data_IF_533177780348
#
_entry.id   IF_533177780348
#
_cell.length_a   1.000
_cell.length_b   1.000
_cell.length_c   1.000
_cell.angle_alpha   90.00
_cell.angle_beta   90.00
_cell.angle_gamma   90.00
#
_symmetry.space_group_name_H-M   'P 1'
#
loop_
_entity.id
_entity.type
_entity.pdbx_description
1 polymer ?
#
# COMPACT_ATOMS: atom_id res chain seq x y z
N UNK A 1 4.14 -18.61 -8.11
CA UNK A 1 2.87 -19.50 -7.24
C UNK A 1 1.85 -18.98 -8.37
N UNK A 2 0.68 -19.48 -8.05
CA UNK A 2 -0.91 -18.86 -9.07
C UNK A 2 -1.77 -18.22 -8.07
N UNK A 3 -2.56 -17.43 -7.88
CA UNK A 3 -3.41 -16.91 -7.19
C UNK A 3 -4.49 -17.88 -6.08
N UNK A 4 -4.75 -18.58 -6.02
CA UNK A 4 -5.33 -19.49 -5.73
C UNK A 4 -4.18 -20.15 -4.36
N UNK A 5 -2.68 -20.37 -4.79
CA UNK A 5 -1.80 -20.72 -4.03
C UNK A 5 -1.37 -19.41 -2.85
N UNK A 6 -1.11 -18.24 -3.39
CA UNK A 6 -1.52 -17.11 -2.74
C UNK A 6 -2.23 -16.67 -1.49
N UNK A 7 -4.03 -16.92 -2.32
CA UNK A 7 -5.03 -17.01 -1.14
C UNK A 7 -4.19 -17.75 0.34
N UNK A 8 -4.42 -18.91 -0.39
CA UNK A 8 -3.99 -20.08 1.14
C UNK A 8 -3.04 -20.01 1.69
N UNK A 9 -1.88 -19.30 1.42
CA UNK A 9 -0.45 -18.82 1.86
C UNK A 9 -0.85 -17.84 2.89
N UNK A 10 -1.81 -16.82 2.21
CA UNK A 10 -2.20 -15.76 3.30
C UNK A 10 -3.11 -16.45 4.25
N UNK A 11 -3.99 -16.96 4.19
CA UNK A 11 -4.92 -17.76 5.07
C UNK A 11 -4.14 -18.41 6.02
N UNK A 12 -2.91 -18.66 5.69
CA UNK A 12 -2.20 -19.58 6.60
C UNK A 12 -1.73 -18.71 7.37
N UNK A 13 -1.05 -17.67 7.08
CA UNK A 13 -0.16 -16.40 8.04
C UNK A 13 -1.51 -15.86 8.77
N UNK A 14 -2.44 -15.30 8.48
CA UNK A 14 -3.45 -15.07 9.24
C UNK A 14 -3.52 -15.83 10.28
N UNK A 15 -4.37 -17.24 10.26
CA UNK A 15 -4.51 -17.86 11.12
C UNK A 15 -3.14 -18.47 11.91
N UNK A 16 -1.93 -18.40 11.31
CA UNK A 16 -0.57 -18.45 12.83
C UNK A 16 -0.29 -17.53 13.12
N UNK A 17 -0.31 -16.01 12.36
CA UNK A 17 -0.59 -15.02 13.53
C UNK A 17 -1.43 -14.90 14.75
N UNK A 18 -2.43 -14.96 14.68
CA UNK A 18 -3.39 -15.27 15.26
C UNK A 18 -3.11 -16.14 16.94
N UNK A 19 -3.36 -17.77 16.25
CA UNK A 19 -2.64 -18.88 16.79
C UNK A 19 -0.90 -18.04 17.82
N UNK A 20 -0.01 -17.30 17.17
CA UNK A 20 1.43 -16.32 17.89
C UNK A 20 0.64 -15.24 19.12
N UNK A 21 -0.41 -14.86 18.54
CA UNK A 21 -1.06 -13.70 19.29
C UNK A 21 -1.12 -14.44 21.17
N UNK A 22 -1.92 -15.55 20.62
CA UNK A 22 -2.71 -15.79 21.75
C UNK A 22 -1.44 -16.56 22.70
N UNK A 23 -0.77 -17.78 22.11
CA UNK A 23 0.21 -18.64 22.47
C UNK A 23 1.42 -18.17 21.61
N UNK A 24 2.67 -17.33 22.58
CA UNK A 24 3.90 -17.22 21.85
C UNK A 24 4.83 -18.47 21.68
N UNK A 25 5.10 -19.09 20.80
CA UNK A 25 6.26 -20.27 20.56
C UNK A 25 7.08 -19.66 19.19
N UNK A 26 8.22 -19.88 20.05
CA UNK A 26 9.84 -19.52 18.89
C UNK A 26 9.35 -20.40 17.78
N UNK A 27 8.71 -21.91 17.40
CA UNK A 27 8.47 -22.55 16.32
C UNK A 27 7.86 -22.04 15.20
N UNK A 28 6.69 -21.80 16.33
CA UNK A 28 5.31 -21.11 15.20
C UNK A 28 5.84 -19.44 14.38
N UNK A 29 6.87 -18.88 15.18
CA UNK A 29 7.22 -17.67 14.69
C UNK A 29 8.31 -18.43 13.63
N UNK A 30 9.23 -18.88 13.67
CA UNK A 30 10.08 -19.53 12.17
C UNK A 30 9.19 -19.32 11.33
N UNK A 31 8.07 -20.69 11.43
CA UNK A 31 7.36 -21.11 10.29
C UNK A 31 6.24 -19.70 9.85
N UNK A 32 6.06 -18.96 10.62
CA UNK A 32 5.44 -17.96 9.99
C UNK A 32 6.29 -16.72 9.05
N UNK A 33 7.51 -16.21 9.71
CA UNK A 33 9.11 -16.07 8.94
C UNK A 33 8.93 -16.56 7.79
N UNK A 34 8.84 -17.75 7.88
CA UNK A 34 9.39 -18.54 6.43
C UNK A 34 8.01 -18.04 5.02
N UNK A 35 6.87 -18.64 5.74
CA UNK A 35 5.63 -18.41 5.07
C UNK A 35 5.64 -16.77 4.43
N UNK A 36 5.80 -15.91 5.22
CA UNK A 36 6.18 -14.05 5.07
C UNK A 36 7.17 -13.98 3.44
N UNK A 37 8.19 -14.87 4.35
CA UNK A 37 9.57 -14.60 2.98
C UNK A 37 8.94 -15.23 1.82
N UNK A 38 8.25 -16.94 1.43
CA UNK A 38 7.55 -17.02 0.35
C UNK A 38 6.54 -16.17 -0.46
N UNK A 39 5.76 -15.35 0.37
CA UNK A 39 5.40 -13.97 -0.12
C UNK A 39 5.61 -13.31 -0.70
N UNK A 40 6.68 -12.79 0.32
CA UNK A 40 7.42 -11.89 -0.22
C UNK A 40 7.96 -11.89 -1.75
N UNK A 41 8.90 -13.33 -1.84
CA UNK A 41 9.23 -13.80 -3.44
C UNK A 41 8.23 -13.87 -4.54
N UNK A 42 6.99 -14.69 -4.03
CA UNK A 42 5.60 -14.93 -5.06
C UNK A 42 4.74 -13.82 -5.17
N UNK A 43 4.90 -12.40 -4.69
CA UNK A 43 3.65 -11.09 -4.83
C UNK A 43 4.56 -9.89 -4.50
N UNK A 44 5.78 -9.61 -3.76
CA UNK A 44 6.40 -8.50 -3.16
C UNK A 44 5.73 -7.91 -2.38
N UNK A 45 4.71 -8.69 -1.68
CA UNK A 45 3.91 -8.24 -0.21
C UNK A 45 4.35 -8.70 1.09
N UNK A 46 4.66 -7.92 2.18
CA UNK A 46 4.90 -8.64 3.36
C UNK A 46 4.11 -8.15 4.26
N UNK A 47 3.35 -9.16 5.86
CA UNK A 47 2.83 -9.63 6.15
C UNK A 47 3.11 -8.57 7.81
N UNK A 48 2.58 -7.42 7.62
CA UNK A 48 3.09 -6.87 9.00
C UNK A 48 1.58 -6.10 9.82
N UNK A 49 1.52 -5.90 11.14
CA UNK A 49 0.25 -5.68 11.86
C UNK A 49 -0.98 -6.41 11.30
N UNK A 50 -1.07 -7.45 11.07
CA UNK A 50 -2.50 -8.07 10.51
C UNK A 50 -2.93 -7.75 9.19
N UNK A 51 -1.98 -6.77 8.54
CA UNK A 51 -2.35 -6.77 6.89
C UNK A 51 -1.38 -6.67 6.20
N UNK A 52 -1.79 -7.38 4.71
CA UNK A 52 -0.60 -8.13 3.79
C UNK A 52 -0.47 -6.56 2.80
N UNK A 53 1.24 -6.01 2.88
CA UNK A 53 1.58 -4.91 2.50
C UNK A 53 2.13 -4.69 1.31
N UNK A 54 1.89 -4.45 0.58
CA UNK A 54 3.30 -4.34 -1.04
C UNK A 54 3.97 -3.32 -0.99
N UNK A 55 5.25 -4.18 -1.00
CA UNK A 55 6.49 -3.17 -1.09
C UNK A 55 6.58 -2.18 -2.15
N UNK A 56 6.51 -2.58 -2.82
CA UNK A 56 6.46 -1.58 -4.47
C UNK A 56 5.43 -0.12 -4.39
N UNK A 57 4.10 -0.99 -3.58
CA UNK A 57 3.43 0.31 -3.66
C UNK A 57 3.75 1.59 -2.43
N UNK A 58 4.33 0.78 -1.18
CA UNK A 58 4.82 1.58 -0.23
C UNK A 58 5.99 2.26 -0.61
N UNK A 59 7.00 1.97 -1.81
CA UNK A 59 8.24 2.33 -2.18
C UNK A 59 7.69 3.54 -3.21
N UNK A 60 6.94 3.51 -4.05
CA UNK A 60 5.94 4.43 -4.48
C UNK A 60 5.09 5.48 -3.65
N UNK A 61 4.18 5.22 -2.72
CA UNK A 61 4.02 6.32 -1.86
C UNK A 61 4.70 7.54 -0.83
N UNK A 62 6.12 6.45 -0.47
CA UNK A 62 7.15 7.29 -0.43
C UNK A 62 7.54 8.35 -1.17
N UNK A 63 7.88 8.09 -2.23
CA UNK A 63 8.54 8.95 -3.45
C UNK A 63 7.29 9.84 -3.66
N UNK A 64 6.39 9.46 -3.60
CA UNK A 64 4.77 11.21 -3.51
C UNK A 64 5.19 11.65 -2.81
N UNK A 65 5.26 10.96 -1.21
CA UNK A 65 5.65 12.14 0.00
C UNK A 65 6.86 12.88 -0.38
N UNK A 66 8.13 12.60 -0.87
CA UNK A 66 9.10 13.61 -1.24
C UNK A 66 8.83 14.47 -2.39
N UNK A 67 7.72 14.04 -2.99
CA UNK A 67 7.03 15.21 -3.71
C UNK A 67 6.01 16.25 -3.19
N UNK A 68 5.77 16.24 -1.74
CA UNK A 68 5.26 16.71 -0.70
C UNK A 68 3.88 16.42 -0.67
N UNK A 69 3.67 15.70 -1.57
CA UNK A 69 2.30 14.91 -1.99
C UNK A 69 1.88 13.89 -0.70
N UNK A 70 0.50 14.25 -0.40
CA UNK A 70 0.43 12.80 0.92
C UNK A 70 -0.73 12.39 0.05
N UNK A 71 0.13 10.70 0.43
CA UNK A 71 -0.50 10.06 -0.34
C UNK A 71 -0.95 8.06 0.72
N UNK A 72 -1.86 7.30 0.43
CA UNK A 72 -2.00 6.25 1.11
C UNK A 72 -2.51 5.25 0.66
N UNK A 73 -1.89 4.17 0.86
CA UNK A 73 -2.26 2.77 0.32
C UNK A 73 -3.88 2.56 0.96
N UNK A 74 -4.79 2.45 -0.38
CA UNK A 74 -5.82 1.89 -0.17
C UNK A 74 -6.15 0.14 0.19
N UNK A 75 -6.88 -0.62 1.07
CA UNK A 75 -6.95 -1.64 0.67
C UNK A 75 -7.11 -3.07 -0.49
N UNK A 76 -7.50 -1.60 -1.17
CA UNK A 76 -7.23 -2.51 -2.80
C UNK A 76 -6.01 -2.55 -3.44
N UNK A 77 -4.59 -1.75 -2.77
CA UNK A 77 -3.49 -1.85 -3.39
C UNK A 77 -2.96 -0.83 -4.40
N UNK A 78 -4.50 0.40 -4.46
CA UNK A 78 -4.28 1.65 -5.10
C UNK A 78 -3.56 2.16 -4.25
N UNK A 79 -3.03 3.40 -5.13
CA UNK A 79 -2.70 4.38 -3.96
C UNK A 79 -3.72 5.90 -3.89
N UNK A 80 -4.12 6.14 -2.67
CA UNK A 80 -4.97 7.53 -3.09
C UNK A 80 -3.69 8.58 -2.83
N UNK A 81 -4.41 9.70 -3.18
CA UNK A 81 -3.72 10.66 -3.58
C UNK A 81 -4.37 12.07 -3.43
N UNK A 82 -3.04 12.77 -2.16
CA UNK A 82 -3.83 14.37 -2.19
C UNK A 82 -3.42 15.49 -3.00
N UNK A 83 -4.20 15.88 -4.10
CA UNK A 83 -4.14 16.83 -5.17
C UNK A 83 -3.79 18.31 -4.28
N UNK A 84 -2.71 18.81 -4.40
CA UNK A 84 -2.45 20.07 -3.81
C UNK A 84 -2.24 20.72 -4.84
N UNK A 85 -3.67 21.73 -4.66
CA UNK A 85 -3.72 22.49 -5.59
C UNK A 85 -2.85 23.94 -5.24
N UNK A 86 -1.94 24.50 -5.92
CA UNK A 86 -1.55 25.88 -5.89
C UNK A 86 -1.32 26.54 -6.77
N UNK A 87 -2.24 26.80 -7.95
CA UNK A 87 -1.79 27.57 -9.12
C UNK A 87 -1.68 29.12 -9.21
N UNK A 88 -0.49 29.17 -10.11
CA UNK A 88 -0.37 31.00 -9.41
C UNK A 88 -1.19 31.59 -10.91
N UNK A 89 -2.56 31.62 -10.69
CA UNK A 89 -3.14 32.89 -11.92
C UNK A 89 -4.93 32.23 -11.42
N UNK A 90 -5.32 31.82 -10.25
CA UNK A 90 -7.24 31.84 -10.18
C UNK A 90 -7.53 33.25 -9.88
N UNK A 91 -8.64 33.80 -11.19
CA UNK A 91 -9.60 34.75 -11.02
C UNK A 91 -10.21 34.08 -9.60
N UNK A 92 -10.88 34.73 -8.79
CA UNK A 92 -11.27 34.39 -7.66
C UNK A 92 -12.89 35.20 -7.73
N UNK A 93 -13.47 34.60 -8.85
CA UNK A 93 -14.78 35.26 -9.33
C UNK A 93 -15.77 34.26 -8.45
N UNK A 94 -15.38 32.94 -8.46
CA UNK A 94 -16.14 31.64 -8.16
C UNK A 94 -16.70 31.31 -6.40
N UNK A 95 -15.11 31.36 -5.76
CA UNK A 95 -15.06 30.42 -4.55
C UNK A 95 -15.53 29.25 -4.77
N UNK A 96 -15.76 28.52 -5.48
CA UNK A 96 -16.19 27.11 -5.80
C UNK A 96 -14.98 26.61 -6.14
N UNK A 97 -14.25 25.65 -4.95
CA UNK A 97 -13.74 24.81 -4.76
C UNK A 97 -12.95 23.91 -3.66
N UNK A 98 -13.78 22.88 -2.69
CA UNK A 98 -13.82 23.14 -1.29
C UNK A 98 -12.57 21.64 -1.10
N UNK A 99 -12.00 21.87 -0.24
CA UNK A 99 -10.83 20.49 0.65
C UNK A 99 -9.99 19.88 0.17
N UNK A 100 -9.01 19.13 0.38
CA UNK A 100 -8.10 18.73 -0.46
C UNK A 100 -8.46 17.56 -1.36
N UNK A 101 -8.28 17.25 -3.06
CA UNK A 101 -8.94 16.85 -3.56
C UNK A 101 -8.18 15.22 -3.85
N UNK A 102 -8.64 14.23 -3.59
CA UNK A 102 -7.83 12.97 -3.22
C UNK A 102 -8.51 12.19 -4.99
N UNK A 103 -7.17 12.01 -5.83
CA UNK A 103 -6.88 10.97 -6.86
C UNK A 103 -6.54 9.19 -6.73
N UNK A 104 -7.58 8.35 -6.77
CA UNK A 104 -6.83 7.21 -6.88
C UNK A 104 -5.51 6.61 -8.00
N UNK A 105 -4.53 6.12 -7.56
CA UNK A 105 -3.70 6.19 -8.78
C UNK A 105 -3.37 5.09 -8.89
N UNK A 106 -3.06 4.08 -10.26
CA UNK A 106 -2.33 2.42 -9.86
C UNK A 106 -0.97 2.38 -9.18
N UNK A 107 -0.43 1.68 -8.59
CA UNK A 107 0.37 1.49 -7.94
C UNK A 107 1.24 0.61 -8.86
N UNK A 108 1.88 1.74 -9.80
CA UNK A 108 2.96 1.53 -11.08
C UNK A 108 3.52 3.11 -11.00
N UNK A 109 5.25 2.96 -11.16
CA UNK A 109 5.70 3.63 -11.40
C UNK A 109 5.24 4.60 -12.73
N UNK A 110 4.89 4.35 -13.70
CA UNK A 110 4.38 5.00 -14.93
C UNK A 110 3.19 6.13 -14.65
N UNK A 111 2.23 5.18 -13.74
CA UNK A 111 0.87 6.33 -13.72
C UNK A 111 1.38 6.79 -12.24
N UNK A 112 2.02 6.95 -11.66
CA UNK A 112 2.62 7.89 -10.43
C UNK A 112 2.98 9.15 -11.20
N UNK A 113 4.34 8.86 -12.20
CA UNK A 113 4.57 10.10 -12.82
C UNK A 113 3.99 10.44 -13.73
N UNK A 114 2.78 10.01 -14.72
CA UNK A 114 1.56 10.64 -15.30
C UNK A 114 0.97 11.52 -14.03
N UNK A 115 0.67 11.06 -13.04
CA UNK A 115 -0.25 11.43 -11.88
C UNK A 115 0.75 13.03 -11.35
N UNK A 116 1.88 12.74 -10.80
CA UNK A 116 2.68 14.15 -10.65
C UNK A 116 3.28 15.01 -12.01
N UNK A 117 2.64 14.87 -13.26
CA UNK A 117 3.03 15.83 -14.11
C UNK A 117 4.19 15.21 -14.83
N UNK A 118 4.61 14.41 -14.83
CA UNK A 118 6.12 13.39 -15.51
C UNK A 118 5.88 13.38 -16.76
#
# INVERSE_FOLDING_TARGET
MNAAQVAALKDSILSMAAAIKVDRNSHNIRILNRACGDLLEATGEVFSCGEFINLQTVKLVSAMEKHEVNARILPTGLILAEEQYAGEGFPDAACELYGPYWTVVEPTMSAVREWLGY
#
